data_IF_063077616541
#
_entry.id   IF_063077616541
#
_cell.length_a   1.000
_cell.length_b   1.000
_cell.length_c   1.000
_cell.angle_alpha   90.00
_cell.angle_beta   90.00
_cell.angle_gamma   90.00
#
_symmetry.space_group_name_H-M   'P 1'
#
loop_
_entity.id
_entity.type
_entity.pdbx_description
1 polymer ?
#
# COMPACT_ATOMS: atom_id res chain seq x y z
N UNK A 1 11.53 -14.56 26.54
CA UNK A 1 12.05 -15.17 26.05
C UNK A 1 13.11 -14.51 24.96
N UNK A 2 14.21 -14.44 25.43
CA UNK A 2 15.51 -13.39 24.91
C UNK A 2 16.06 -14.22 24.02
N UNK A 3 17.04 -13.38 23.50
CA UNK A 3 18.06 -14.08 22.54
C UNK A 3 17.91 -14.81 21.35
N UNK A 4 17.85 -14.03 19.86
CA UNK A 4 18.50 -14.15 18.49
C UNK A 4 19.01 -12.96 18.01
N UNK A 5 20.04 -12.15 19.15
CA UNK A 5 20.78 -11.30 18.06
C UNK A 5 21.95 -12.44 18.09
N UNK A 6 22.20 -12.90 16.51
CA UNK A 6 22.93 -13.29 15.95
C UNK A 6 23.67 -12.57 15.39
N UNK A 7 24.62 -12.68 16.06
CA UNK A 7 26.17 -11.70 15.67
C UNK A 7 26.86 -12.39 14.28
N UNK A 8 26.31 -13.71 13.40
CA UNK A 8 27.08 -13.94 12.83
C UNK A 8 25.46 -13.60 11.57
N UNK A 9 26.22 -12.90 10.86
CA UNK A 9 25.10 -12.43 9.44
C UNK A 9 24.84 -13.69 8.54
N UNK A 10 24.40 -14.22 8.96
CA UNK A 10 23.48 -15.62 8.52
C UNK A 10 22.38 -15.39 8.44
N UNK A 11 21.64 -14.36 7.32
CA UNK A 11 20.55 -14.41 6.65
C UNK A 11 20.01 -16.20 7.04
N UNK A 12 18.36 -15.76 7.75
CA UNK A 12 17.50 -17.00 8.21
C UNK A 12 16.95 -16.96 6.62
N UNK A 13 17.14 -18.16 5.74
CA UNK A 13 16.35 -18.34 4.06
C UNK A 13 14.84 -18.28 4.55
N UNK A 14 14.04 -17.38 4.51
CA UNK A 14 12.90 -16.93 4.43
C UNK A 14 12.24 -18.57 3.52
N UNK A 15 11.25 -19.26 4.11
CA UNK A 15 10.46 -19.87 3.38
C UNK A 15 9.81 -19.25 2.14
N UNK A 16 10.34 -19.30 0.72
CA UNK A 16 10.12 -18.47 -0.01
C UNK A 16 8.51 -19.01 -0.71
N UNK A 17 7.63 -19.88 0.12
CA UNK A 17 6.71 -20.29 -0.66
C UNK A 17 5.14 -19.36 0.12
N UNK A 18 5.52 -19.16 1.43
CA UNK A 18 4.85 -18.02 2.79
C UNK A 18 4.97 -16.82 1.57
N UNK A 19 6.08 -16.28 1.56
CA UNK A 19 6.09 -14.65 0.56
C UNK A 19 5.05 -15.18 -0.58
N UNK A 20 5.09 -16.08 -1.46
CA UNK A 20 4.57 -16.33 -2.31
C UNK A 20 2.63 -17.15 -2.10
N UNK A 21 2.57 -17.09 -1.16
CA UNK A 21 1.11 -17.63 -1.13
C UNK A 21 0.78 -16.52 -0.68
N UNK A 22 1.36 -15.13 0.28
CA UNK A 22 0.85 -14.22 0.66
C UNK A 22 0.46 -12.85 -0.73
N UNK A 23 1.42 -12.88 -1.39
CA UNK A 23 1.53 -11.91 -2.81
C UNK A 23 0.34 -12.58 -3.86
N UNK A 24 0.02 -13.60 -3.65
CA UNK A 24 -0.63 -14.62 -4.34
C UNK A 24 -2.09 -13.86 -3.83
N UNK A 25 -2.66 -13.75 -2.56
CA UNK A 25 -3.78 -14.10 -1.67
C UNK A 25 -3.96 -12.30 -2.36
N UNK A 26 -2.62 -11.55 -1.73
CA UNK A 26 -3.04 -10.20 -2.06
C UNK A 26 -2.78 -9.71 -3.68
N UNK A 27 -2.50 -10.23 -4.50
CA UNK A 27 -2.85 -10.32 -6.36
C UNK A 27 -4.86 -10.53 -6.05
N UNK A 28 -4.79 -11.78 -5.94
CA UNK A 28 -6.06 -12.46 -6.12
C UNK A 28 -7.11 -11.64 -5.18
N UNK A 29 -7.24 -10.73 -4.12
CA UNK A 29 -7.90 -9.94 -3.54
C UNK A 29 -8.02 -8.63 -4.65
N UNK A 30 -7.13 -8.17 -4.94
CA UNK A 30 -7.25 -7.24 -5.62
C UNK A 30 -7.84 -7.07 -7.24
N UNK A 31 -7.87 -8.81 -7.74
CA UNK A 31 -8.44 -8.69 -8.97
C UNK A 31 -9.95 -9.03 -8.66
N UNK A 32 -10.11 -9.78 -7.36
CA UNK A 32 -11.66 -9.98 -7.51
C UNK A 32 -12.57 -8.29 -7.04
N UNK A 33 -11.45 -7.64 -6.19
CA UNK A 33 -11.96 -6.31 -5.65
C UNK A 33 -12.60 -5.35 -7.22
N UNK A 34 -11.40 -5.58 -7.88
CA UNK A 34 -11.73 -5.12 -9.04
C UNK A 34 -12.78 -5.69 -10.14
N UNK A 35 -13.09 -7.22 -10.37
CA UNK A 35 -13.60 -7.80 -10.94
C UNK A 35 -15.20 -7.39 -10.34
N UNK A 36 -15.74 -7.29 -9.19
CA UNK A 36 -16.63 -6.99 -7.89
C UNK A 36 -17.43 -5.11 -8.42
N UNK A 37 -16.08 -4.47 -8.78
CA UNK A 37 -16.81 -3.05 -9.21
C UNK A 37 -16.95 -2.89 -10.32
N UNK A 38 -16.73 -3.85 -11.85
CA UNK A 38 -16.73 -4.12 -12.94
C UNK A 38 -18.12 -4.86 -13.24
N UNK A 39 -18.31 -5.54 -12.23
CA UNK A 39 -19.38 -6.98 -12.31
C UNK A 39 -20.76 -6.36 -12.02
N UNK A 40 -20.49 -5.52 -10.68
CA UNK A 40 -21.72 -5.02 -9.84
C UNK A 40 -22.44 -3.65 -9.98
N UNK A 41 -21.29 -3.29 -10.58
CA UNK A 41 -21.07 -1.49 -10.50
C UNK A 41 -21.47 -0.89 -11.83
N UNK A 42 -21.74 -1.52 -12.87
CA UNK A 42 -21.10 -0.90 -13.99
C UNK A 42 -20.03 0.49 -14.53
N UNK A 43 -19.53 0.60 -13.02
CA UNK A 43 -18.22 1.36 -13.04
C UNK A 43 -16.97 1.27 -13.11
N UNK A 44 -16.47 2.21 -14.13
CA UNK A 44 -14.78 1.74 -14.92
C UNK A 44 -14.26 2.94 -14.47
N UNK A 45 -12.97 2.96 -14.82
CA UNK A 45 -11.68 3.42 -14.11
C UNK A 45 -11.80 4.63 -15.41
N UNK A 46 -12.48 4.59 -16.37
CA UNK A 46 -12.41 5.62 -17.37
C UNK A 46 -14.12 6.80 -17.19
N UNK A 47 -14.49 5.87 -16.94
CA UNK A 47 -16.41 6.67 -16.47
C UNK A 47 -16.51 7.18 -15.49
N UNK A 48 -16.52 6.52 -14.52
CA UNK A 48 -16.78 6.50 -13.08
C UNK A 48 -15.51 7.05 -11.72
N UNK A 49 -14.36 7.31 -11.91
CA UNK A 49 -12.98 7.39 -11.84
C UNK A 49 -12.91 7.14 -9.73
N UNK A 50 -13.76 8.21 -9.37
CA UNK A 50 -14.08 8.12 -8.13
C UNK A 50 -14.22 7.38 -7.09
N UNK A 51 -15.77 6.63 -7.94
CA UNK A 51 -16.23 5.98 -7.28
C UNK A 51 -16.20 4.41 -7.16
N UNK A 52 -15.11 3.98 -8.49
CA UNK A 52 -14.02 3.05 -8.45
C UNK A 52 -13.14 3.59 -7.51
N UNK A 53 -11.87 4.48 -7.34
CA UNK A 53 -11.12 4.44 -6.82
C UNK A 53 -12.05 3.67 -5.45
N UNK A 54 -12.77 5.20 -4.78
CA UNK A 54 -13.36 4.53 -3.13
C UNK A 54 -14.26 2.93 -3.18
N UNK A 55 -14.41 2.78 -3.56
CA UNK A 55 -15.08 1.18 -3.59
C UNK A 55 -13.55 0.15 -3.76
N UNK A 56 -12.40 0.66 -4.24
CA UNK A 56 -11.77 -0.16 -4.54
C UNK A 56 -10.58 -0.06 -2.81
N UNK A 57 -10.09 1.22 -2.69
CA UNK A 57 -9.21 1.34 -1.71
C UNK A 57 -10.21 1.12 -0.32
N UNK A 58 -12.04 0.94 -0.20
CA UNK A 58 -12.68 1.00 0.62
C UNK A 58 -12.39 -0.28 1.04
N UNK A 59 -12.39 -1.06 -0.26
CA UNK A 59 -12.63 -2.94 0.40
C UNK A 59 -10.73 -3.07 0.64
N UNK A 60 -10.02 -2.56 -0.32
CA UNK A 60 -8.37 -3.23 -0.17
C UNK A 60 -7.79 -2.58 0.97
N UNK A 61 -8.26 -1.24 1.51
CA UNK A 61 -7.55 -1.09 2.32
C UNK A 61 -7.88 -1.80 3.64
N UNK A 62 -9.04 -2.16 4.39
CA UNK A 62 -9.16 -2.57 5.32
C UNK A 62 -8.92 -4.03 5.35
N UNK A 63 -8.76 -4.92 3.85
CA UNK A 63 -7.84 -5.99 3.92
C UNK A 63 -6.33 -6.25 3.76
N UNK A 64 -5.90 -5.26 3.89
CA UNK A 64 -4.42 -4.67 3.88
C UNK A 64 -4.02 -4.75 5.25
N UNK A 65 -4.86 -3.65 6.09
CA UNK A 65 -5.03 -3.29 7.40
C UNK A 65 -4.86 -5.28 8.63
N UNK A 66 -6.07 -5.49 7.94
CA UNK A 66 -6.07 -7.40 8.91
C UNK A 66 -5.02 -8.01 8.38
N UNK A 67 -4.49 -8.31 6.88
CA UNK A 67 -3.39 -9.18 7.09
C UNK A 67 -2.23 -8.58 7.15
N UNK A 68 -1.58 -7.79 7.16
CA UNK A 68 -0.42 -6.69 8.01
C UNK A 68 -0.85 -6.73 9.37
N UNK A 69 -1.99 -6.76 10.46
CA UNK A 69 -1.81 -6.62 11.22
C UNK A 69 -1.61 -8.38 11.63
N UNK A 70 -2.05 -9.06 11.23
CA UNK A 70 -1.71 -10.42 11.35
C UNK A 70 -0.49 -10.44 11.29
N UNK A 71 0.79 -10.00 10.21
CA UNK A 71 1.83 -10.29 10.27
C UNK A 71 3.04 -8.98 10.75
N UNK A 72 2.52 -8.56 11.91
CA UNK A 72 2.89 -7.49 13.30
C UNK A 72 4.23 -8.57 13.78
N UNK A 73 5.12 -7.46 13.18
CA UNK A 73 6.41 -7.98 14.79
C UNK A 73 6.36 -8.16 15.54
N UNK A 74 5.44 -7.22 16.79
CA UNK A 74 5.33 -7.50 18.33
C UNK A 74 4.49 -8.16 18.20
N UNK A 75 3.93 -9.68 17.69
CA UNK A 75 2.37 -10.32 18.09
C UNK A 75 1.98 -10.68 19.65
N UNK A 76 2.89 -10.56 20.57
CA UNK A 76 2.55 -10.61 21.82
C UNK A 76 2.54 -9.16 23.02
N UNK A 77 3.04 -8.07 22.07
CA UNK A 77 3.02 -6.85 22.83
C UNK A 77 1.94 -5.98 22.31
N UNK A 78 1.98 -5.91 20.87
CA UNK A 78 0.45 -5.21 20.07
C UNK A 78 -1.00 -6.09 19.68
N UNK A 79 -1.67 -5.52 20.50
CA UNK A 79 -2.97 -6.04 20.32
C UNK A 79 -4.04 -5.55 18.61
N UNK A 80 -4.43 -6.11 17.99
CA UNK A 80 -4.67 -5.74 16.91
C UNK A 80 -5.63 -5.08 16.74
N UNK A 81 -6.31 -4.24 17.73
CA UNK A 81 -6.87 -2.95 17.57
C UNK A 81 -6.00 -2.10 17.24
N UNK A 82 -4.79 -2.35 18.21
CA UNK A 82 -3.21 -1.12 18.37
C UNK A 82 -2.67 -1.18 16.33
N UNK A 83 -2.78 -2.07 16.02
CA UNK A 83 -2.23 -2.51 14.94
C UNK A 83 -2.99 -1.63 13.49
N UNK A 84 -4.39 -2.24 13.83
CA UNK A 84 -5.50 -1.72 12.76
C UNK A 84 -5.49 0.33 13.20
N UNK A 85 -5.03 0.55 14.54
CA UNK A 85 -5.35 2.25 14.34
C UNK A 85 -3.61 2.49 13.85
N UNK A 86 -3.13 1.64 13.88
CA UNK A 86 -1.38 2.56 13.13
C UNK A 86 -1.72 2.15 11.64
N UNK A 87 -2.31 1.15 11.39
CA UNK A 87 -2.66 1.31 9.89
C UNK A 87 -3.64 2.54 9.61
N UNK A 88 -4.63 2.90 10.44
CA UNK A 88 -5.45 4.10 9.83
C UNK A 88 -4.14 5.28 9.94
N UNK A 89 -3.63 5.62 10.93
CA UNK A 89 -3.06 6.88 10.64
C UNK A 89 -1.94 6.79 9.58
N UNK A 90 -1.31 5.44 9.50
CA UNK A 90 -0.63 4.94 8.27
C UNK A 90 -1.50 5.66 6.86
N UNK A 91 -2.39 5.14 7.17
CA UNK A 91 -3.24 5.41 5.74
C UNK A 91 -3.65 7.00 5.45
N UNK A 92 -4.24 7.72 6.63
CA UNK A 92 -4.51 9.40 6.40
C UNK A 92 -3.19 9.85 6.48
N UNK A 93 -1.66 9.90 7.25
CA UNK A 93 -0.63 10.26 6.94
C UNK A 93 0.31 10.17 5.60
N UNK A 94 -0.14 9.13 4.84
CA UNK A 94 0.88 8.50 3.95
C UNK A 94 -0.60 8.70 2.45
N UNK A 95 -1.66 9.61 2.81
CA UNK A 95 -3.11 9.56 1.42
C UNK A 95 -1.85 11.50 1.38
N UNK A 96 -1.66 11.87 2.74
CA UNK A 96 -1.05 13.71 2.65
C UNK A 96 -0.27 13.62 1.67
N UNK A 97 1.05 12.54 2.30
CA UNK A 97 2.12 12.66 1.43
C UNK A 97 1.96 12.36 -0.25
N UNK A 98 1.48 11.66 -0.18
CA UNK A 98 1.12 10.77 -1.72
C UNK A 98 0.17 12.01 -2.84
N UNK A 99 -0.19 12.83 -1.87
CA UNK A 99 -1.57 14.00 -2.63
C UNK A 99 -0.12 14.83 -3.08
N UNK A 100 0.16 15.09 -1.93
CA UNK A 100 1.59 16.31 -2.20
C UNK A 100 2.67 16.07 -3.19
N UNK A 101 2.79 14.98 -3.49
CA UNK A 101 3.68 14.15 -3.88
C UNK A 101 2.92 14.31 -6.08
N UNK A 102 1.52 13.74 -5.90
CA UNK A 102 0.65 13.95 -6.73
C UNK A 102 0.49 15.75 -7.54
N UNK A 103 0.61 16.43 -6.50
CA UNK A 103 0.75 17.92 -6.67
C UNK A 103 1.98 19.02 -7.46
N UNK A 104 3.04 18.36 -6.65
CA UNK A 104 4.38 18.32 -7.08
C UNK A 104 4.73 17.91 -8.64
N UNK A 105 3.86 16.50 -8.89
CA UNK A 105 4.50 16.38 -10.15
C UNK A 105 3.78 17.06 -11.10
N UNK A 106 1.92 17.87 -10.75
CA UNK A 106 1.75 18.55 -11.43
C UNK A 106 0.47 17.94 -11.71
N UNK A 107 -0.04 17.53 -10.35
CA UNK A 107 -1.59 16.88 -10.50
C UNK A 107 -1.93 18.30 -10.58
N UNK A 108 -3.83 18.59 -10.90
CA UNK A 108 -4.71 19.71 -10.96
C UNK A 108 -4.61 20.07 -9.39
N UNK A 109 -4.66 21.39 -8.61
CA UNK A 109 -5.47 21.55 -8.07
C UNK A 109 -6.53 22.68 -7.54
N UNK A 110 -7.89 21.70 -7.71
CA UNK A 110 -8.88 22.70 -7.45
C UNK A 110 -10.11 21.43 -7.34
N UNK A 111 -11.21 22.11 -6.57
CA UNK A 111 -12.34 21.93 -5.66
C UNK A 111 -12.60 19.92 -6.60
N UNK A 112 -13.02 20.90 -8.08
CA UNK A 112 -13.50 19.51 -8.77
C UNK A 112 -12.28 18.13 -9.01
N UNK A 113 -11.19 18.30 -9.17
CA UNK A 113 -10.58 17.35 -9.16
C UNK A 113 -9.90 16.86 -7.63
N UNK A 114 -10.28 17.60 -6.59
CA UNK A 114 -9.93 17.41 -4.85
C UNK A 114 -10.63 15.81 -4.84
N UNK A 115 -11.90 15.49 -4.98
CA UNK A 115 -11.72 13.82 -4.58
C UNK A 115 -11.49 12.86 -5.48
N UNK A 116 -10.70 12.98 -6.74
CA UNK A 116 -10.23 12.39 -7.56
C UNK A 116 -8.91 12.20 -6.76
N UNK A 117 -7.58 12.61 -6.55
CA UNK A 117 -6.55 13.14 -5.94
C UNK A 117 -6.93 12.36 -4.51
N UNK A 118 -7.65 12.46 -4.06
CA UNK A 118 -8.04 12.23 -2.44
C UNK A 118 -8.32 10.41 -2.40
N UNK A 119 -8.93 10.13 -3.32
CA UNK A 119 -9.28 8.49 -3.32
C UNK A 119 -8.23 8.08 -4.08
N UNK A 120 -7.66 8.27 -4.97
CA UNK A 120 -6.39 8.00 -5.46
C UNK A 120 -5.56 7.73 -4.72
N UNK A 121 -4.84 8.85 -3.70
CA UNK A 121 -3.66 9.11 -2.84
C UNK A 121 -4.04 7.96 -1.58
N UNK A 122 -5.16 7.96 -1.41
CA UNK A 122 -6.11 6.81 -0.24
C UNK A 122 -5.73 5.33 -0.69
N UNK A 123 -5.59 5.35 -1.63
CA UNK A 123 -5.81 4.05 -2.83
C UNK A 123 -3.93 3.42 -2.18
N UNK A 124 -3.24 5.01 -3.24
CA UNK A 124 -1.85 4.50 -3.03
C UNK A 124 -1.22 4.43 -1.17
N UNK A 125 -1.46 5.18 -0.55
CA UNK A 125 -1.72 5.09 0.70
C UNK A 125 -1.46 3.75 1.01
N UNK A 126 -2.79 2.75 0.90
CA UNK A 126 -3.03 1.66 1.36
C UNK A 126 -2.32 0.72 1.31
N UNK A 127 -1.45 0.93 -0.37
CA UNK A 127 -0.61 -0.21 -0.51
C UNK A 127 0.96 0.19 -0.08
N UNK A 128 1.37 1.49 0.34
CA UNK A 128 2.73 2.33 0.66
C UNK A 128 3.02 1.98 2.26
N UNK A 129 1.93 3.35 2.73
CA UNK A 129 2.08 2.84 4.09
C UNK A 129 1.52 2.25 4.94
N UNK A 130 0.14 1.75 4.87
CA UNK A 130 -0.33 0.93 5.51
C UNK A 130 0.30 -0.33 6.06
N UNK A 131 1.06 -1.16 5.46
CA UNK A 131 1.50 -2.13 5.35
C UNK A 131 2.72 -1.98 6.57
N UNK A 132 3.54 -0.96 6.04
CA UNK A 132 4.43 -0.93 6.95
C UNK A 132 3.88 0.24 8.11
N UNK A 133 3.21 0.76 8.72
CA UNK A 133 2.56 1.07 10.10
C UNK A 133 1.54 0.08 10.52
N UNK A 134 1.39 -1.33 10.00
CA UNK A 134 0.39 -2.31 10.93
C UNK A 134 1.89 -2.66 11.57
N UNK A 135 2.76 -3.25 10.49
CA UNK A 135 3.71 -4.12 10.51
C UNK A 135 4.94 -3.52 11.83
N UNK A 136 5.15 -2.06 11.70
CA UNK A 136 6.72 -1.79 12.56
C UNK A 136 6.29 -0.87 13.28
N UNK A 137 4.72 0.12 12.69
CA UNK A 137 4.16 1.17 13.89
C UNK A 137 5.14 2.27 13.61
N UNK A 138 5.67 2.68 14.69
CA UNK A 138 6.57 4.24 14.99
C UNK A 138 7.82 3.81 14.74
N UNK A 139 8.11 2.32 14.14
CA UNK A 139 9.86 2.18 14.87
C UNK A 139 10.45 3.33 13.38
N UNK A 140 10.57 3.84 13.72
CA UNK A 140 11.87 4.41 12.49
C UNK A 140 12.59 4.17 12.13
N UNK A 141 13.83 3.41 12.64
CA UNK A 141 14.57 2.72 12.13
C UNK A 141 13.92 1.17 11.00
N UNK A 142 12.75 0.87 11.61
CA UNK A 142 12.34 0.08 10.55
C UNK A 142 11.73 0.67 9.31
N UNK A 143 11.68 1.61 9.14
CA UNK A 143 11.35 2.58 8.32
C UNK A 143 12.10 2.71 7.17
N UNK A 144 12.84 3.38 8.01
CA UNK A 144 14.04 3.71 7.10
C UNK A 144 14.70 2.65 6.25
N UNK A 145 14.77 1.29 6.91
CA UNK A 145 15.54 -0.07 6.49
C UNK A 145 14.56 -0.07 5.37
N UNK A 146 13.49 0.04 5.43
CA UNK A 146 12.63 -1.00 4.72
C UNK A 146 12.29 0.16 3.17
N UNK A 147 12.35 1.39 3.15
CA UNK A 147 12.15 2.61 2.04
C UNK A 147 13.23 2.81 1.84
N UNK A 148 14.62 3.14 2.14
CA UNK A 148 16.02 3.35 1.82
C UNK A 148 16.90 2.47 2.00
N UNK A 149 17.26 1.59 2.97
CA UNK A 149 18.22 0.68 2.37
C UNK A 149 17.71 0.04 1.37
N UNK A 150 18.84 -0.16 0.74
CA UNK A 150 18.92 -1.76 -0.29
C UNK A 150 18.60 -2.97 -0.16
N UNK A 151 19.08 -3.23 1.45
CA UNK A 151 19.33 -5.07 1.96
C UNK A 151 18.11 -4.47 2.77
N UNK A 152 16.96 -5.42 2.29
CA UNK A 152 15.87 -6.25 2.91
C UNK A 152 16.80 -7.38 3.83
N UNK A 153 16.35 -7.26 5.10
CA UNK A 153 16.98 -8.83 6.37
C UNK A 153 15.79 -9.15 6.77
N UNK A 154 14.26 -9.08 6.32
CA UNK A 154 13.41 -9.64 7.17
C UNK A 154 12.37 -9.95 6.08
N UNK A 155 11.74 -11.51 6.27
CA UNK A 155 10.59 -11.58 5.61
C UNK A 155 9.36 -10.38 5.31
N UNK A 156 8.97 -9.47 6.76
CA UNK A 156 8.23 -8.49 6.67
C UNK A 156 8.74 -7.12 5.98
N UNK A 157 10.04 -7.14 5.34
CA UNK A 157 10.49 -5.97 4.37
C UNK A 157 10.06 -6.58 3.19
N UNK A 158 10.24 -7.53 2.46
CA UNK A 158 9.78 -8.26 1.38
C UNK A 158 8.21 -8.06 1.21
N UNK A 159 7.69 -8.15 2.14
CA UNK A 159 6.09 -8.04 2.08
C UNK A 159 5.37 -7.35 1.79
N UNK A 160 6.40 -6.19 2.66
CA UNK A 160 5.62 -4.46 2.62
C UNK A 160 6.36 -3.76 1.13
N UNK A 161 7.81 -4.20 0.74
CA UNK A 161 7.97 -3.57 -0.32
C UNK A 161 7.52 -3.75 -1.63
N UNK A 162 7.17 -4.86 -2.09
CA UNK A 162 6.46 -5.34 -3.19
C UNK A 162 5.43 -4.90 -3.38
N UNK A 163 4.38 -4.75 -2.86
CA UNK A 163 2.75 -3.60 -3.02
C UNK A 163 3.41 -2.41 -3.23
N UNK A 164 4.07 -1.85 -2.08
CA UNK A 164 4.72 -0.67 -2.24
C UNK A 164 5.26 -0.09 -3.89
N UNK A 165 6.41 -1.13 -3.92
CA UNK A 165 6.85 -0.40 -5.44
C UNK A 165 6.09 -0.67 -6.39
N UNK A 166 5.00 -2.13 -6.30
CA UNK A 166 3.94 -2.30 -7.91
C UNK A 166 3.42 -1.83 -7.85
N UNK A 167 3.05 -0.64 -6.71
CA UNK A 167 1.98 0.47 -6.82
C UNK A 167 2.32 1.88 -7.63
N UNK A 168 3.57 2.34 -6.95
CA UNK A 168 4.58 3.50 -7.29
C UNK A 168 4.64 3.17 -8.84
N UNK A 169 5.08 2.16 -9.21
CA UNK A 169 5.02 1.59 -10.56
C UNK A 169 4.16 1.29 -11.80
N UNK A 170 2.68 1.13 -11.00
CA UNK A 170 1.89 1.06 -11.64
C UNK A 170 1.30 2.49 -11.87
N UNK A 171 1.43 3.40 -10.63
CA UNK A 171 0.77 4.62 -10.88
C UNK A 171 1.83 5.65 -11.88
N UNK A 172 2.92 5.49 -11.85
CA UNK A 172 3.65 5.84 -12.54
C UNK A 172 3.06 5.37 -14.11
N UNK A 173 3.10 3.99 -14.72
CA UNK A 173 3.03 3.19 -15.90
C UNK A 173 1.25 4.00 -16.40
N UNK A 174 0.89 4.41 -15.28
CA UNK A 174 -0.70 5.44 -15.37
C UNK A 174 -0.94 6.15 -15.88
N UNK A 175 0.11 7.14 -15.25
CA UNK A 175 0.65 8.73 -15.83
C UNK A 175 0.90 8.88 -17.26
N UNK A 176 2.39 7.73 -17.60
CA UNK A 176 2.22 7.75 -18.67
C UNK A 176 1.39 7.66 -20.01
N UNK A 177 0.19 7.56 -20.06
CA UNK A 177 -0.76 8.03 -20.97
C UNK A 177 -1.26 9.03 -21.14
N UNK A 178 -0.97 9.87 -20.18
CA UNK A 178 -1.51 11.21 -20.32
C UNK A 178 -1.35 12.12 -20.50
N UNK A 179 0.53 12.72 -20.43
CA UNK A 179 0.91 13.19 -21.53
C UNK A 179 0.34 13.41 -22.92
N UNK A 180 -0.18 12.71 -23.78
CA UNK A 180 -0.24 11.99 -25.41
C UNK A 180 -1.60 12.14 -25.14
N UNK A 181 -2.06 13.02 -24.21
CA UNK A 181 -4.28 13.07 -24.35
C UNK A 181 -4.16 14.51 -24.71
N UNK A 182 -3.43 15.53 -25.04
CA UNK A 182 -3.64 17.10 -24.91
C UNK A 182 -3.64 17.36 -25.93
N UNK A 183 -4.32 17.13 -26.93
CA UNK A 183 -5.11 16.83 -28.54
C UNK A 183 -6.37 16.48 -28.92
N UNK A 184 -6.90 16.30 -27.93
CA UNK A 184 -8.61 15.65 -27.91
C UNK A 184 -9.20 17.47 -27.98
N UNK A 185 -10.15 17.65 -29.34
CA UNK A 185 -10.62 19.11 -29.03
C UNK A 185 -12.00 18.88 -28.13
#
# INVERSE_FOLDING_TARGET
>A
MDTLISENGVFLPIPPLQAVRLHFILGTILVLTFMVAHTLFPINLITHPTQTLFIIWGIVGPVLMILFGHLRQDMEQCSYFRAAGRGYVGLVAGAIVNALGAIILGAPVGFEYFTKTLNWSLLMSSFTFVPAACAFGSAWSHWHRVFAETKAFSFIDYMIRLPAYGAVIGAWFGAWPMPLDWERP
#
